data_IF_066748758146
#
_entry.id   IF_066748758146
#
_cell.length_a   1.000
_cell.length_b   1.000
_cell.length_c   1.000
_cell.angle_alpha   90.00
_cell.angle_beta   90.00
_cell.angle_gamma   90.00
#
_symmetry.space_group_name_H-M   'P 1'
#
loop_
_entity.id
_entity.type
_entity.pdbx_description
1 polymer ?
#
# COMPACT_ATOMS: atom_id res chain seq x y z
N UNK A 1 12.19 -3.20 8.48
CA UNK A 1 11.58 -3.37 7.29
C UNK A 1 10.49 -2.27 6.96
N UNK A 2 10.96 -0.90 6.34
CA UNK A 2 10.08 -0.27 6.23
C UNK A 2 9.51 -0.17 4.75
N UNK A 3 8.26 -0.08 4.72
CA UNK A 3 7.30 -0.51 3.27
C UNK A 3 7.04 1.01 2.92
N UNK A 4 7.57 1.42 2.13
CA UNK A 4 7.04 2.83 1.36
C UNK A 4 5.45 2.70 0.57
N UNK A 5 4.00 3.32 0.92
CA UNK A 5 3.12 3.23 0.41
C UNK A 5 3.05 5.01 -0.44
N UNK A 6 2.74 4.95 -1.37
CA UNK A 6 2.28 6.11 -2.12
C UNK A 6 1.21 6.43 -1.82
N UNK A 7 0.78 7.44 -1.57
CA UNK A 7 -0.30 8.30 -1.66
C UNK A 7 -1.53 7.76 -2.80
N UNK A 8 -1.00 7.57 -3.55
CA UNK A 8 -1.76 7.36 -5.03
C UNK A 8 -2.16 5.85 -5.15
N UNK A 9 -1.34 5.43 -4.05
CA UNK A 9 -2.18 3.64 -3.52
C UNK A 9 -3.74 3.60 -2.66
N UNK A 10 -3.42 4.96 -1.46
CA UNK A 10 -4.22 4.95 -0.63
C UNK A 10 -5.55 5.36 -1.24
N UNK A 11 -5.74 6.58 -1.81
CA UNK A 11 -6.54 7.15 -2.94
C UNK A 11 -7.26 5.77 -3.90
N UNK A 12 -6.36 5.10 -4.59
CA UNK A 12 -7.22 3.94 -5.22
C UNK A 12 -7.86 3.03 -4.58
N UNK A 13 -7.52 2.99 -3.52
CA UNK A 13 -8.56 1.90 -2.15
C UNK A 13 -9.11 2.55 -1.43
N UNK A 14 -9.48 3.90 -1.56
CA UNK A 14 -10.21 4.63 -0.96
C UNK A 14 -10.09 5.34 0.36
N UNK A 15 -9.22 4.52 0.73
CA UNK A 15 -8.19 4.78 2.65
C UNK A 15 -7.61 6.43 2.29
N UNK A 16 -8.55 6.93 3.27
CA UNK A 16 -8.06 8.51 3.64
C UNK A 16 -6.82 8.72 4.53
N UNK A 17 -6.38 7.85 5.24
CA UNK A 17 -5.95 7.77 6.27
C UNK A 17 -5.27 6.71 6.97
N UNK A 18 -4.13 6.40 7.04
CA UNK A 18 -3.84 5.48 7.68
C UNK A 18 -3.54 5.91 9.50
N UNK A 19 -4.21 5.33 10.28
CA UNK A 19 -3.83 5.66 11.78
C UNK A 19 -2.80 4.44 12.53
N UNK A 20 -2.07 4.80 13.47
CA UNK A 20 -1.41 4.29 14.04
C UNK A 20 -1.84 3.25 14.82
N UNK A 21 -1.17 2.14 14.52
CA UNK A 21 -2.16 0.54 14.67
C UNK A 21 -2.78 -0.04 14.52
N UNK A 22 -3.12 0.56 13.08
CA UNK A 22 -4.35 0.19 12.14
C UNK A 22 -3.69 -0.76 10.92
N UNK A 23 -4.40 -2.13 10.98
CA UNK A 23 -3.78 -3.47 10.50
C UNK A 23 -4.20 -3.39 9.38
N UNK A 24 -3.32 -3.32 8.46
CA UNK A 24 -3.92 -3.70 6.59
C UNK A 24 -3.33 -4.06 6.14
N UNK A 25 -3.77 -5.01 4.92
CA UNK A 25 -3.31 -5.90 4.17
C UNK A 25 -2.92 -5.37 2.78
N UNK A 26 -1.90 -5.42 2.08
CA UNK A 26 -1.17 -5.08 0.95
C UNK A 26 -0.42 -6.15 -0.17
N UNK A 27 -1.36 -6.12 -1.16
CA UNK A 27 -0.30 -6.66 -1.89
C UNK A 27 0.84 -5.96 -2.58
N UNK A 28 1.95 -7.20 -2.89
CA UNK A 28 3.82 -6.30 -2.86
C UNK A 28 3.75 -6.50 -4.92
N UNK A 29 3.39 -5.64 -5.82
CA UNK A 29 3.74 -5.86 -7.25
C UNK A 29 4.92 -5.50 -7.50
N UNK A 30 6.09 -6.20 -8.00
CA UNK A 30 7.30 -5.70 -8.80
C UNK A 30 6.82 -5.29 -9.87
N UNK A 31 7.40 -4.21 -9.88
CA UNK A 31 7.33 -3.14 -11.60
C UNK A 31 8.34 -3.81 -12.14
N UNK A 32 8.32 -4.54 -12.88
CA UNK A 32 9.38 -5.04 -13.77
C UNK A 32 10.21 -3.82 -15.04
N UNK A 33 9.56 -3.12 -14.82
CA UNK A 33 9.94 -2.00 -15.86
C UNK A 33 11.26 -1.14 -14.81
N UNK A 34 10.95 -0.74 -13.59
CA UNK A 34 11.79 -0.68 -12.89
C UNK A 34 12.71 -0.96 -11.84
N UNK A 35 11.95 -2.11 -11.32
CA UNK A 35 12.64 -3.15 -10.47
C UNK A 35 12.27 -2.83 -8.77
N UNK A 36 11.27 -1.89 -9.04
CA UNK A 36 11.01 -1.62 -7.65
C UNK A 36 9.59 -2.18 -7.42
N UNK A 37 9.96 -2.65 -6.39
CA UNK A 37 8.58 -2.78 -5.43
C UNK A 37 7.77 -2.04 -5.07
N UNK A 38 6.77 -2.11 -5.26
CA UNK A 38 5.14 -0.94 -4.69
C UNK A 38 4.72 -1.73 -4.12
N UNK A 39 3.62 -1.07 -3.33
CA UNK A 39 2.55 -1.88 -2.50
C UNK A 39 0.90 -1.09 -3.72
N UNK A 40 0.74 -2.49 -4.17
CA UNK A 40 -0.36 -2.44 -4.71
C UNK A 40 -1.87 -3.20 -3.72
N UNK A 41 -3.09 -2.64 -3.59
CA UNK A 41 -4.09 -3.39 -3.55
C UNK A 41 -4.01 -2.91 -1.76
N UNK A 42 -4.05 -1.90 -1.32
CA UNK A 42 -4.23 -1.66 0.35
C UNK A 42 -5.79 -1.91 0.36
N UNK A 43 -6.06 -2.62 1.42
CA UNK A 43 -7.11 -2.84 2.14
C UNK A 43 -7.11 -2.88 3.82
N UNK A 44 -7.99 -2.06 4.67
CA UNK A 44 -8.20 -2.22 5.82
C UNK A 44 -8.41 -3.75 6.30
N UNK A 45 -7.28 -4.50 7.16
CA UNK A 45 -7.43 -5.49 8.16
C UNK A 45 -8.57 -5.26 8.97
N UNK A 46 -9.94 -6.53 8.92
CA UNK A 46 -11.09 -6.20 9.61
C UNK A 46 -10.32 -7.00 11.15
#
# INVERSE_FOLDING_TARGET
MDVFVHATVLERSGIYALSEGQRVTFELQTDRRTGKTSTANLKLAA
#
